data_IF_421064758640
#
_entry.id   IF_421064758640
#
_cell.length_a   1.000
_cell.length_b   1.000
_cell.length_c   1.000
_cell.angle_alpha   90.00
_cell.angle_beta   90.00
_cell.angle_gamma   90.00
#
_symmetry.space_group_name_H-M   'P 1'
#
loop_
_entity.id
_entity.type
_entity.pdbx_description
1 polymer ?
#
# COMPACT_ATOMS: atom_id res chain seq x y z
N UNK A 1 -18.67 15.55 -23.54
CA UNK A 1 -17.69 14.81 -23.97
C UNK A 1 -16.53 14.80 -23.12
N UNK A 2 -15.81 13.92 -22.99
CA UNK A 2 -14.73 14.06 -22.16
C UNK A 2 -14.00 14.59 -23.60
N UNK A 3 -12.85 15.63 -23.07
CA UNK A 3 -11.91 16.27 -24.33
C UNK A 3 -10.82 15.19 -24.15
N UNK A 4 -10.44 14.95 -25.24
CA UNK A 4 -9.27 13.48 -25.70
C UNK A 4 -7.85 14.09 -25.02
N UNK A 5 -7.47 15.63 -24.87
CA UNK A 5 -6.23 16.45 -24.46
C UNK A 5 -6.32 16.22 -23.21
N UNK A 6 -7.62 16.51 -22.83
CA UNK A 6 -7.69 16.54 -21.25
C UNK A 6 -7.69 15.32 -20.40
N UNK A 7 -7.96 14.19 -21.17
CA UNK A 7 -7.94 12.80 -20.70
C UNK A 7 -6.11 12.35 -20.71
N UNK A 8 -5.75 12.24 -22.00
CA UNK A 8 -4.46 11.72 -22.18
C UNK A 8 -3.26 12.70 -21.31
N UNK A 9 -3.41 13.99 -20.70
CA UNK A 9 -3.16 14.66 -19.96
C UNK A 9 -3.08 14.00 -18.46
N UNK A 10 -4.25 13.84 -17.91
CA UNK A 10 -4.52 12.81 -16.80
C UNK A 10 -4.21 11.77 -16.94
N UNK A 11 -4.09 10.75 -17.89
CA UNK A 11 -3.43 9.38 -17.73
C UNK A 11 -1.68 9.62 -17.90
N UNK A 12 -0.97 10.98 -18.57
CA UNK A 12 0.44 10.74 -18.05
C UNK A 12 0.78 11.35 -16.71
N UNK A 13 -0.28 11.98 -16.14
CA UNK A 13 -0.09 12.80 -14.96
C UNK A 13 -0.41 11.29 -13.46
N UNK A 14 -1.63 10.69 -14.16
CA UNK A 14 -1.17 9.47 -13.09
C UNK A 14 -0.20 8.43 -13.13
N UNK A 15 -0.17 8.12 -14.96
CA UNK A 15 1.74 7.18 -14.69
C UNK A 15 2.76 7.41 -14.25
N UNK A 16 2.90 9.31 -14.00
CA UNK A 16 3.87 9.81 -13.39
C UNK A 16 3.86 9.74 -11.74
N UNK A 17 2.30 9.41 -10.83
CA UNK A 17 2.07 9.15 -10.05
C UNK A 17 2.78 7.71 -9.57
N UNK A 18 2.42 7.21 -10.36
CA UNK A 18 2.43 5.22 -10.49
C UNK A 18 3.97 4.65 -10.64
N UNK A 19 4.50 5.47 -11.33
CA UNK A 19 5.80 5.33 -11.34
C UNK A 19 6.81 5.19 -9.93
N UNK A 20 6.88 6.47 -9.56
CA UNK A 20 7.09 5.80 -8.23
C UNK A 20 6.80 4.80 -7.10
N UNK A 21 5.34 4.88 -6.94
CA UNK A 21 4.35 3.60 -6.11
C UNK A 21 5.00 2.24 -7.23
N UNK A 22 4.87 1.84 -8.12
CA UNK A 22 5.37 1.04 -8.56
C UNK A 22 7.17 0.86 -8.56
N UNK A 23 7.58 1.20 -8.61
CA UNK A 23 9.09 1.31 -8.54
C UNK A 23 9.28 1.20 -6.86
N UNK A 24 8.79 0.75 -5.86
CA UNK A 24 8.84 1.43 -4.36
C UNK A 24 8.14 0.31 -3.83
N UNK A 25 7.01 -0.35 -4.62
CA UNK A 25 6.36 -1.54 -4.09
C UNK A 25 6.74 -2.92 -4.93
N UNK A 26 7.36 -2.64 -6.19
CA UNK A 26 7.97 -3.95 -6.81
C UNK A 26 9.63 -4.42 -6.41
N UNK A 27 10.20 -3.06 -6.31
CA UNK A 27 11.58 -3.48 -6.08
C UNK A 27 12.12 -4.42 -4.59
N UNK A 28 11.27 -4.01 -3.62
CA UNK A 28 11.53 -4.93 -2.42
C UNK A 28 11.34 -6.14 -2.61
N UNK A 29 9.97 -6.50 -3.47
CA UNK A 29 9.66 -7.71 -4.01
C UNK A 29 10.48 -8.74 -4.89
N UNK A 30 11.20 -8.02 -6.10
CA UNK A 30 11.94 -8.26 -6.55
C UNK A 30 13.52 -8.57 -6.11
N UNK A 31 14.16 -7.89 -5.27
CA UNK A 31 14.99 -8.27 -3.81
C UNK A 31 15.01 -9.45 -3.35
N UNK A 32 13.83 -10.04 -2.81
CA UNK A 32 13.57 -10.89 -2.14
C UNK A 32 13.62 -12.10 -3.12
N UNK A 33 13.12 -12.26 -4.61
CA UNK A 33 12.68 -13.04 -5.75
C UNK A 33 14.68 -13.50 -5.77
N UNK A 34 15.28 -12.26 -6.02
CA UNK A 34 16.74 -12.43 -6.28
C UNK A 34 17.02 -13.15 -5.43
N UNK A 35 17.41 -12.80 -4.30
CA UNK A 35 18.32 -13.37 -2.67
C UNK A 35 17.43 -15.31 -2.61
N UNK A 36 15.83 -15.28 -3.22
CA UNK A 36 15.44 -16.67 -2.73
C UNK A 36 15.81 -17.39 -3.99
N UNK A 37 15.48 -16.92 -5.34
CA UNK A 37 15.73 -17.70 -6.37
C UNK A 37 17.39 -17.90 -6.65
N UNK A 38 18.64 -17.84 -6.31
CA UNK A 38 19.89 -17.50 -6.18
C UNK A 38 20.39 -17.99 -5.06
N UNK A 39 19.93 -17.81 -3.51
CA UNK A 39 20.49 -18.16 -2.65
C UNK A 39 19.93 -18.86 -1.48
N UNK A 40 18.62 -19.12 -1.36
CA UNK A 40 17.94 -19.57 -0.32
C UNK A 40 16.33 -20.24 -0.95
N UNK A 41 15.58 -20.72 -1.29
CA UNK A 41 14.42 -20.77 -1.77
C UNK A 41 13.47 -20.75 -0.76
N UNK A 42 13.72 -21.08 0.23
CA UNK A 42 12.94 -21.00 1.53
C UNK A 42 12.71 -19.63 2.28
N UNK A 43 13.27 -18.85 1.76
CA UNK A 43 13.08 -17.00 2.32
C UNK A 43 11.75 -16.77 1.46
N UNK A 44 11.50 -17.10 0.13
CA UNK A 44 10.08 -16.98 -0.46
C UNK A 44 9.07 -17.76 0.39
N UNK A 45 9.50 -19.03 0.66
CA UNK A 45 8.12 -19.30 1.61
C UNK A 45 7.66 -19.30 3.28
N UNK A 46 9.21 -18.72 3.80
CA UNK A 46 8.97 -18.07 5.16
C UNK A 46 8.02 -16.52 4.56
N UNK A 47 8.34 -15.36 3.66
CA UNK A 47 7.34 -14.77 3.69
C UNK A 47 6.06 -15.23 3.30
N UNK A 48 5.35 -15.72 2.62
CA UNK A 48 4.25 -16.41 2.53
C UNK A 48 3.76 -16.69 3.74
N UNK A 49 4.22 -17.80 5.00
CA UNK A 49 3.45 -17.96 6.12
C UNK A 49 3.76 -16.84 6.91
N UNK A 50 4.53 -15.63 6.48
CA UNK A 50 4.07 -14.30 7.59
C UNK A 50 3.77 -13.34 7.12
N UNK A 51 3.30 -13.08 5.98
CA UNK A 51 2.84 -12.07 4.97
C UNK A 51 1.61 -11.62 6.09
N UNK A 52 0.86 -12.11 6.43
CA UNK A 52 -0.32 -11.71 7.18
C UNK A 52 0.49 -10.41 8.39
N UNK A 53 1.68 -10.55 9.01
CA UNK A 53 1.83 -10.17 9.79
C UNK A 53 2.86 -9.12 9.37
N UNK A 54 3.42 -9.29 8.40
CA UNK A 54 4.28 -8.45 7.52
C UNK A 54 3.09 -6.70 6.84
N UNK A 55 2.34 -7.19 6.58
CA UNK A 55 0.86 -6.78 6.66
C UNK A 55 0.28 -5.90 7.26
N UNK A 56 0.45 -6.44 8.59
CA UNK A 56 -0.23 -5.54 9.74
C UNK A 56 0.87 -4.81 9.88
N UNK A 57 2.29 -5.19 9.91
CA UNK A 57 3.28 -4.19 10.38
C UNK A 57 3.44 -2.67 9.42
N UNK A 58 3.16 -3.12 7.81
CA UNK A 58 2.79 -2.31 7.16
C UNK A 58 1.72 -1.30 7.35
N UNK A 59 0.76 -1.45 7.14
CA UNK A 59 -0.50 -0.84 7.69
C UNK A 59 -0.52 -0.16 9.41
N UNK A 60 0.38 -0.42 10.05
CA UNK A 60 0.38 0.37 11.57
C UNK A 60 1.37 1.17 10.82
N UNK A 61 2.35 1.42 10.08
CA UNK A 61 3.74 2.46 10.07
C UNK A 61 2.91 3.07 9.04
N UNK A 62 1.59 3.11 7.59
CA UNK A 62 1.12 3.44 6.80
C UNK A 62 -0.22 4.48 7.57
N UNK A 63 -0.70 3.75 7.94
CA UNK A 63 -2.01 4.36 8.59
C UNK A 63 -1.62 5.16 9.59
N UNK A 64 -1.11 4.81 10.59
CA UNK A 64 -0.77 6.32 11.62
C UNK A 64 0.05 7.51 11.01
N UNK A 65 0.58 7.48 10.02
CA UNK A 65 1.68 8.53 9.46
C UNK A 65 1.00 9.27 8.69
N UNK A 66 -0.46 8.50 7.47
CA UNK A 66 -0.94 9.55 6.25
C UNK A 66 -1.98 10.11 6.92
N UNK A 67 -3.04 10.12 7.99
CA UNK A 67 -3.53 11.60 8.16
C UNK A 67 -3.24 12.47 8.82
N UNK A 68 -1.79 12.01 9.67
CA UNK A 68 -0.86 13.50 9.71
C UNK A 68 -0.14 14.28 8.90
N UNK A 69 0.14 13.46 7.61
CA UNK A 69 0.41 13.94 5.95
C UNK A 69 -0.69 14.75 5.90
N UNK A 70 -1.91 14.19 5.81
CA UNK A 70 -3.07 14.58 5.00
C UNK A 70 -3.81 16.42 5.69
N UNK A 71 -3.30 16.21 7.00
CA UNK A 71 -3.62 16.85 8.01
C UNK A 71 -2.45 18.67 7.61
N UNK A 72 -1.42 18.09 7.69
CA UNK A 72 -0.11 18.82 7.39
C UNK A 72 0.50 19.47 5.93
N UNK A 73 -0.28 18.69 4.92
CA UNK A 73 0.16 19.24 3.76
C UNK A 73 -0.90 19.86 3.16
N UNK A 74 -1.63 20.09 3.97
CA UNK A 74 -3.45 21.23 3.44
C UNK A 74 -2.47 22.46 3.89
N UNK A 75 -1.64 22.69 4.53
CA UNK A 75 -1.57 24.66 4.54
C UNK A 75 0.16 24.58 4.29
N UNK A 76 0.68 23.55 3.63
CA UNK A 76 2.22 23.74 2.85
C UNK A 76 2.62 24.94 2.34
N UNK A 77 1.74 26.00 1.38
CA UNK A 77 1.57 26.64 0.46
C UNK A 77 2.29 28.07 1.26
N UNK A 78 1.02 27.77 2.55
CA UNK A 78 0.99 28.85 3.70
C UNK A 78 2.38 29.31 4.34
N UNK A 79 2.23 28.40 5.19
CA UNK A 79 3.65 27.91 6.08
C UNK A 79 4.48 26.50 5.99
N UNK A 80 5.50 26.39 5.88
CA UNK A 80 6.45 25.60 5.48
C UNK A 80 6.81 24.88 6.52
N UNK A 81 7.18 25.80 7.82
CA UNK A 81 8.06 25.56 8.84
C UNK A 81 7.22 24.74 9.41
N UNK A 82 6.08 25.22 9.74
CA UNK A 82 4.89 24.93 10.54
C UNK A 82 4.27 22.94 10.61
N UNK A 83 4.17 23.22 8.73
CA UNK A 83 3.75 22.17 8.67
C UNK A 83 4.73 21.00 8.31
N UNK A 84 6.33 21.09 8.56
CA UNK A 84 7.43 20.26 8.39
C UNK A 84 7.63 20.01 10.08
N UNK A 85 7.34 20.83 11.19
CA UNK A 85 7.13 20.79 12.33
C UNK A 85 5.95 19.29 12.80
N UNK A 86 5.07 19.40 12.11
CA UNK A 86 3.66 19.01 12.44
C UNK A 86 4.38 17.38 11.99
N UNK A 87 5.05 16.88 10.75
CA UNK A 87 5.10 15.56 9.88
C UNK A 87 5.98 15.25 10.74
N UNK A 88 7.28 15.84 10.95
CA UNK A 88 8.71 15.12 11.85
C UNK A 88 8.10 15.28 13.03
N UNK A 89 7.22 15.76 13.76
CA UNK A 89 6.92 15.24 15.28
C UNK A 89 6.36 14.19 15.15
N UNK A 90 5.10 14.00 14.31
CA UNK A 90 4.28 12.83 14.05
C UNK A 90 5.60 11.78 13.91
N UNK A 91 6.38 11.62 12.84
CA UNK A 91 7.00 10.82 12.04
C UNK A 91 7.98 9.86 13.76
N UNK A 92 8.41 10.98 14.35
CA UNK A 92 9.21 10.79 15.37
C UNK A 92 8.64 9.89 16.27
N UNK A 93 8.08 10.69 16.81
CA UNK A 93 6.54 9.97 17.93
C UNK A 93 6.27 8.55 17.60
N UNK A 94 5.65 8.22 15.79
CA UNK A 94 5.32 7.21 15.60
C UNK A 94 6.72 5.97 15.41
N UNK A 95 8.07 6.21 14.99
CA UNK A 95 8.96 5.91 15.34
C UNK A 95 9.73 5.22 16.55
N UNK A 96 9.18 5.87 17.73
CA UNK A 96 9.05 5.65 18.61
C UNK A 96 8.47 4.14 19.50
N UNK A 97 7.46 4.35 19.03
CA UNK A 97 6.34 3.99 19.38
C UNK A 97 6.13 2.45 18.52
N UNK A 98 6.63 2.27 17.17
CA UNK A 98 7.49 1.36 16.82
C UNK A 98 8.17 0.56 17.23
N UNK A 99 9.27 1.13 17.25
CA UNK A 99 10.54 0.70 18.37
C UNK A 99 9.89 -0.11 19.25
N UNK A 100 9.03 0.40 20.20
CA UNK A 100 8.68 -0.25 21.39
C UNK A 100 7.68 -1.38 21.48
N UNK A 101 7.32 -1.37 19.79
CA UNK A 101 6.08 -2.65 19.80
C UNK A 101 7.38 -3.48 19.02
N UNK A 102 7.71 -3.13 18.55
CA UNK A 102 9.01 -4.13 17.73
C UNK A 102 9.36 -4.97 19.08
N UNK A 103 10.49 -4.17 19.67
CA UNK A 103 10.80 -4.57 21.37
C UNK A 103 9.70 -5.71 21.78
N UNK A 104 8.42 -5.11 22.15
CA UNK A 104 7.43 -6.20 22.51
C UNK A 104 6.99 -7.67 21.63
N UNK A 105 6.80 -7.27 20.58
CA UNK A 105 7.20 -8.52 19.67
C UNK A 105 8.17 -9.79 19.56
N UNK A 106 9.21 -9.20 19.82
CA UNK A 106 10.53 -10.43 19.78
C UNK A 106 10.36 -11.31 21.12
N UNK A 107 9.50 -10.74 22.10
CA UNK A 107 9.07 -11.49 23.38
C UNK A 107 7.87 -12.53 22.58
N UNK A 108 6.87 -12.05 21.60
CA UNK A 108 5.79 -12.89 21.27
C UNK A 108 5.93 -13.19 19.76
N UNK A 109 6.48 -13.28 19.23
CA UNK A 109 6.63 -13.04 17.71
C UNK A 109 6.29 -15.15 17.19
N UNK A 110 7.23 -15.47 18.24
CA UNK A 110 7.30 -17.69 18.07
C UNK A 110 5.57 -17.50 18.33
N UNK A 111 4.82 -17.10 19.69
CA UNK A 111 3.50 -17.39 20.48
C UNK A 111 2.75 -16.95 18.62
N UNK A 112 2.84 -15.87 17.66
CA UNK A 112 2.06 -15.11 17.41
C UNK A 112 2.11 -16.12 16.02
N UNK A 113 3.49 -16.97 15.69
CA UNK A 113 3.64 -17.82 14.43
C UNK A 113 2.78 -18.90 14.39
N UNK A 114 2.56 -19.57 15.95
CA UNK A 114 1.99 -20.71 16.28
C UNK A 114 0.34 -19.99 16.24
N UNK A 115 0.16 -19.29 15.87
CA UNK A 115 -0.91 -18.56 16.40
C UNK A 115 -1.55 -18.56 14.89
N UNK A 116 -0.64 -17.91 13.97
CA UNK A 116 -1.11 -18.20 12.62
C UNK A 116 -1.34 -19.62 11.97
N UNK A 117 -0.54 -20.82 12.70
CA UNK A 117 -0.81 -22.16 12.56
C UNK A 117 0.35 -22.58 11.16
N UNK A 118 1.36 -21.97 11.27
CA UNK A 118 2.69 -22.07 10.42
C UNK A 118 3.57 -23.73 11.47
N UNK A 119 3.60 -24.21 10.16
CA UNK A 119 3.81 -25.65 10.35
C UNK A 119 5.27 -25.42 11.71
N UNK A 120 5.19 -26.73 12.74
CA UNK A 120 6.36 -26.30 13.96
C UNK A 120 7.52 -26.43 13.51
N UNK A 121 8.10 -27.29 12.21
CA UNK A 121 9.58 -27.54 12.02
C UNK A 121 10.19 -26.09 11.12
N UNK A 122 8.95 -25.05 10.83
CA UNK A 122 9.32 -23.90 10.19
C UNK A 122 9.31 -22.96 11.18
N UNK A 123 8.86 -22.70 12.23
CA UNK A 123 8.50 -21.78 13.49
C UNK A 123 9.76 -21.16 13.25
N UNK A 124 11.01 -21.59 13.28
CA UNK A 124 12.72 -21.02 13.79
C UNK A 124 12.90 -20.27 12.52
N UNK A 125 12.43 -21.07 11.38
CA UNK A 125 12.94 -19.95 10.33
C UNK A 125 12.38 -18.95 10.42
N UNK A 126 10.99 -18.98 10.11
CA UNK A 126 10.42 -17.66 9.87
C UNK A 126 10.34 -16.82 10.67
N UNK A 127 10.43 -17.47 12.56
CA UNK A 127 11.16 -16.22 13.52
C UNK A 127 12.35 -15.26 13.08
N UNK A 128 13.28 -16.13 12.55
CA UNK A 128 14.44 -15.67 12.28
C UNK A 128 14.49 -14.57 11.17
N UNK A 129 13.68 -14.30 10.38
CA UNK A 129 12.99 -13.67 9.18
C UNK A 129 12.65 -12.89 8.87
N UNK A 130 11.48 -13.12 9.53
CA UNK A 130 9.87 -11.95 10.02
C UNK A 130 11.11 -11.32 11.43
N UNK A 131 11.95 -11.04 12.07
CA UNK A 131 12.00 -10.25 12.87
C UNK A 131 12.95 -9.17 12.18
N UNK A 132 13.55 -9.69 11.38
CA UNK A 132 14.74 -8.77 10.37
C UNK A 132 13.54 -7.74 8.97
N UNK A 133 12.59 -8.32 8.78
CA UNK A 133 12.08 -8.27 7.61
C UNK A 133 10.91 -6.98 8.62
N UNK A 134 10.68 -6.97 9.86
CA UNK A 134 9.84 -6.10 10.24
C UNK A 134 10.36 -4.61 10.68
N UNK A 135 11.79 -5.05 11.56
CA UNK A 135 12.61 -3.99 11.39
C UNK A 135 13.16 -3.23 10.35
N UNK A 136 12.89 -3.60 9.11
CA UNK A 136 13.07 -3.05 7.85
C UNK A 136 12.21 -2.00 7.80
N UNK A 137 10.95 -2.44 7.51
CA UNK A 137 9.21 -1.60 6.98
C UNK A 137 9.60 -0.79 8.00
N UNK A 138 9.63 -0.64 9.57
CA UNK A 138 9.39 0.02 10.69
C UNK A 138 10.08 1.58 9.69
N UNK A 139 11.03 1.65 8.91
CA UNK A 139 12.19 2.46 9.05
C UNK A 139 11.20 2.99 7.50
N UNK A 140 9.88 2.67 6.68
CA UNK A 140 9.33 3.04 5.24
C UNK A 140 8.10 4.50 6.06
N UNK A 141 8.29 4.54 7.36
CA UNK A 141 7.74 5.85 7.49
C UNK A 141 7.96 7.33 7.11
N UNK A 142 9.68 7.26 7.24
CA UNK A 142 10.27 8.25 6.04
C UNK A 142 10.22 8.51 5.09
N UNK A 143 9.88 7.15 4.01
CA UNK A 143 10.03 7.20 2.42
C UNK A 143 8.71 7.92 2.80
N UNK A 144 7.37 7.27 3.00
CA UNK A 144 6.28 8.13 2.95
C UNK A 144 6.34 9.33 2.90
N UNK A 145 6.93 9.90 4.02
CA UNK A 145 7.35 11.42 4.26
C UNK A 145 7.98 12.19 2.74
N UNK A 146 8.97 11.72 2.77
CA UNK A 146 9.21 12.03 1.47
C UNK A 146 8.83 11.86 0.23
N UNK A 147 8.03 10.92 -0.05
CA UNK A 147 7.40 10.92 -1.24
C UNK A 147 6.02 11.81 -1.40
N UNK A 148 5.49 11.67 -0.31
CA UNK A 148 4.44 11.94 -0.01
C UNK A 148 4.22 13.85 0.10
N UNK A 149 5.80 14.52 0.65
CA UNK A 149 6.21 15.53 0.53
C UNK A 149 6.27 16.08 -1.32
N UNK A 150 6.72 15.37 -1.33
CA UNK A 150 6.94 15.80 -3.32
C UNK A 150 5.84 15.64 -3.90
N UNK A 151 4.87 14.64 -3.72
CA UNK A 151 3.46 14.61 -4.78
C UNK A 151 3.01 15.98 -4.02
N UNK A 152 2.24 16.22 -3.05
CA UNK A 152 1.52 17.36 -2.21
C UNK A 152 1.71 18.80 -2.66
N UNK A 153 3.68 19.10 -2.97
CA UNK A 153 4.05 20.29 -3.18
C UNK A 153 4.61 20.23 -5.11
N UNK A 154 3.93 19.00 -5.96
CA UNK A 154 3.78 18.87 -7.45
C UNK A 154 5.37 18.75 -8.13
N UNK A 155 6.33 17.93 -7.18
CA UNK A 155 7.63 17.86 -7.92
C UNK A 155 7.84 16.23 -8.07
N UNK A 156 6.75 15.72 -9.14
CA UNK A 156 6.29 14.60 -8.99
C UNK A 156 7.62 13.96 -9.84
N UNK A 157 8.72 14.91 -10.60
CA UNK A 157 10.05 14.47 -11.09
C UNK A 157 10.61 14.12 -10.62
N UNK A 158 10.88 14.86 -9.35
CA UNK A 158 12.01 14.41 -8.31
C UNK A 158 11.29 13.40 -7.45
N UNK A 159 10.23 12.94 -7.16
CA UNK A 159 9.57 11.94 -6.63
C UNK A 159 10.09 10.16 -7.12
N UNK A 160 9.98 10.81 -8.60
CA UNK A 160 10.24 9.50 -9.77
C UNK A 160 11.57 9.13 -9.89
N UNK A 161 12.75 10.38 -9.66
CA UNK A 161 14.09 9.88 -9.54
C UNK A 161 14.46 9.31 -8.38
N UNK A 162 14.15 9.55 -7.19
CA UNK A 162 13.96 8.88 -5.92
C UNK A 162 13.56 7.61 -5.91
N UNK A 163 12.42 7.32 -6.40
CA UNK A 163 11.94 5.97 -6.53
C UNK A 163 12.77 5.17 -7.25
N UNK A 164 13.26 5.68 -8.75
CA UNK A 164 14.21 4.82 -9.53
C UNK A 164 15.34 4.53 -8.26
N UNK A 165 15.85 5.47 -7.80
CA UNK A 165 17.45 5.34 -7.38
C UNK A 165 17.42 3.89 -6.03
N UNK A 166 15.91 4.64 -5.47
CA UNK A 166 15.51 3.39 -4.19
C UNK A 166 15.78 2.02 -4.74
N UNK A 167 15.13 2.33 -5.74
CA UNK A 167 14.60 0.65 -6.86
C UNK A 167 16.11 0.35 -7.10
N UNK A 168 17.17 0.77 -7.82
CA UNK A 168 18.54 0.59 -8.17
C UNK A 168 19.36 0.09 -7.17
N UNK A 169 19.22 1.41 -5.94
CA UNK A 169 19.60 -0.01 -4.91
C UNK A 169 19.40 -0.96 -3.96
N UNK A 170 18.19 -1.00 -4.07
CA UNK A 170 17.31 -2.45 -3.21
C UNK A 170 17.80 -3.79 -4.60
N UNK A 171 17.37 -3.45 -5.57
CA UNK A 171 17.50 -4.97 -6.81
C UNK A 171 19.06 -5.02 -6.69
N UNK A 172 19.87 -3.75 -7.17
CA UNK A 172 21.42 -3.63 -6.92
C UNK A 172 22.08 -4.48 -6.22
N UNK A 173 21.46 -4.55 -4.98
CA UNK A 173 22.18 -4.47 -3.91
C UNK A 173 22.18 -6.45 -3.60
N UNK A 174 20.78 -6.36 -4.09
CA UNK A 174 20.05 -8.11 -4.14
C UNK A 174 21.36 -8.73 -5.02
N UNK A 175 21.45 -8.17 -6.08
CA UNK A 175 22.19 -8.54 -7.22
C UNK A 175 23.74 -8.75 -6.80
N UNK A 176 24.30 -7.71 -6.27
CA UNK A 176 25.60 -7.89 -5.64
C UNK A 176 25.99 -8.59 -4.74
N UNK A 177 24.71 -8.79 -3.53
CA UNK A 177 25.14 -10.11 -2.37
C UNK A 177 25.14 -11.43 -3.15
N UNK A 178 24.11 -11.37 -4.50
CA UNK A 178 24.26 -12.94 -5.06
C UNK A 178 26.00 -13.16 -5.69
N UNK A 179 26.34 -12.15 -6.51
CA UNK A 179 27.56 -12.17 -6.69
C UNK A 179 28.38 -12.27 -5.67
N UNK A 180 28.29 -11.52 -4.93
CA UNK A 180 29.52 -11.88 -3.56
C UNK A 180 29.63 -12.97 -2.74
N UNK A 181 28.38 -13.49 -2.88
CA UNK A 181 28.17 -14.81 -1.89
C UNK A 181 28.18 -15.72 -2.39
N UNK A 182 28.80 -15.64 -3.94
CA UNK A 182 29.38 -16.60 -4.93
C UNK A 182 30.52 -16.88 -5.02
N UNK A 183 31.12 -15.58 -5.04
CA UNK A 183 32.78 -15.74 -5.30
C UNK A 183 33.77 -15.48 -3.66
N UNK A 184 32.97 -15.01 -3.11
CA UNK A 184 33.67 -15.06 -1.89
C UNK A 184 33.77 -16.03 -0.61
N UNK A 185 34.63 -16.63 -0.07
CA UNK A 185 34.52 -17.26 0.80
C UNK A 185 34.20 -16.64 2.40
N UNK A 186 33.92 -15.58 2.04
CA UNK A 186 32.91 -15.15 3.42
C UNK A 186 31.55 -14.83 2.92
N UNK A 187 30.59 -15.94 3.41
CA UNK A 187 29.09 -15.81 2.96
C UNK A 187 28.96 -15.26 4.27
N UNK A 188 28.47 -13.73 4.02
CA UNK A 188 27.36 -12.71 4.76
C UNK A 188 25.98 -13.35 4.99
N UNK A 189 25.65 -13.66 6.39
CA UNK A 189 24.40 -14.05 6.91
C UNK A 189 23.00 -13.93 5.75
N UNK A 190 22.17 -14.28 5.10
CA UNK A 190 21.31 -14.15 4.11
C UNK A 190 20.05 -13.09 5.38
N UNK A 191 19.93 -13.26 6.06
CA UNK A 191 19.04 -12.68 7.23
C UNK A 191 19.46 -11.20 7.41
N UNK A 192 20.70 -11.29 7.45
CA UNK A 192 21.36 -9.70 7.52
C UNK A 192 20.86 -8.91 6.42
N UNK A 193 21.06 -9.08 5.06
CA UNK A 193 21.02 -8.74 3.44
C UNK A 193 19.39 -8.40 3.60
N UNK A 194 18.43 -8.71 4.60
CA UNK A 194 17.30 -8.50 4.61
C UNK A 194 16.90 -7.30 5.50
N UNK A 195 17.95 -6.90 6.06
CA UNK A 195 18.09 -5.20 7.00
C UNK A 195 18.69 -5.04 6.18
N UNK A 196 20.08 -5.37 5.48
CA UNK A 196 20.91 -4.35 4.75
C UNK A 196 20.60 -3.79 3.82
N UNK A 197 19.54 -4.34 3.00
CA UNK A 197 19.17 -3.79 1.57
C UNK A 197 18.31 -2.49 1.83
N UNK A 198 17.16 -2.66 2.43
CA UNK A 198 16.19 -1.28 3.21
C UNK A 198 16.75 -0.92 3.38
N UNK A 199 17.42 -0.94 4.60
CA UNK A 199 18.86 0.13 5.32
C UNK A 199 19.41 1.36 4.48
N UNK A 200 20.28 0.34 3.80
CA UNK A 200 20.91 0.52 2.44
C UNK A 200 20.22 1.81 1.58
N UNK A 201 19.32 1.26 1.20
CA UNK A 201 18.63 2.15 0.36
C UNK A 201 17.70 3.59 1.01
N UNK A 202 17.01 3.18 2.10
CA UNK A 202 16.60 4.02 3.11
C UNK A 202 17.62 5.22 3.41
N UNK A 203 19.03 4.96 3.73
CA UNK A 203 20.22 5.79 4.51
C UNK A 203 20.03 6.84 2.90
N UNK A 204 20.52 5.33 1.78
CA UNK A 204 21.19 6.41 0.78
C UNK A 204 20.26 7.52 -0.24
N UNK A 205 18.80 7.40 -0.48
CA UNK A 205 17.66 7.84 -1.11
C UNK A 205 17.09 8.76 -0.02
N UNK A 206 16.32 8.58 1.18
CA UNK A 206 15.81 9.29 1.93
C UNK A 206 16.38 9.89 3.09
N UNK A 207 16.87 8.96 3.99
CA UNK A 207 17.67 9.87 4.90
C UNK A 207 18.67 10.90 4.60
N UNK A 208 19.39 10.89 3.93
CA UNK A 208 20.52 12.06 3.37
C UNK A 208 19.35 13.00 2.69
N UNK A 209 18.20 12.72 1.70
CA UNK A 209 17.28 14.11 1.16
C UNK A 209 16.64 14.34 2.25
N UNK A 210 16.10 13.50 2.71
CA UNK A 210 15.52 14.23 4.40
C UNK A 210 16.00 15.61 5.19
N UNK A 211 17.54 15.11 5.22
CA UNK A 211 18.17 15.68 6.52
C UNK A 211 19.01 17.19 5.29
N UNK A 212 19.24 16.92 4.29
CA UNK A 212 19.31 18.16 3.25
C UNK A 212 17.43 19.05 3.44
N UNK A 213 16.84 18.61 2.87
CA UNK A 213 15.27 19.70 3.15
C UNK A 213 15.21 19.88 4.07
N UNK A 214 15.42 18.99 5.18
CA UNK A 214 14.91 19.49 6.93
C UNK A 214 16.04 20.94 7.32
N UNK A 215 17.13 20.40 6.61
CA UNK A 215 17.51 21.59 6.93
C UNK A 215 17.28 23.12 6.54
N UNK A 216 16.68 23.35 5.42
CA UNK A 216 15.89 24.64 4.91
C UNK A 216 14.68 25.27 6.00
N UNK A 217 14.62 24.41 6.97
CA UNK A 217 13.80 24.67 7.81
C UNK A 217 13.64 24.88 9.46
N UNK A 218 12.93 25.53 9.82
CA UNK A 218 13.21 25.70 11.25
C UNK A 218 11.79 24.93 12.37
N UNK A 219 12.55 23.71 12.72
CA UNK A 219 11.45 22.57 13.07
C UNK A 219 11.55 22.63 14.14
N UNK A 220 10.46 22.95 14.80
CA UNK A 220 10.22 22.95 16.52
C UNK A 220 9.27 21.09 16.19
N UNK A 221 9.40 21.09 17.68
CA UNK A 221 8.24 19.59 18.27
C UNK A 221 7.21 20.16 18.37
N UNK A 222 6.06 19.54 17.65
CA UNK A 222 4.80 19.79 18.17
C UNK A 222 3.39 18.72 18.33
N UNK A 223 2.61 19.03 19.79
CA UNK A 223 1.70 18.16 19.10
C UNK A 223 0.48 18.15 18.52
N UNK A 224 0.51 19.15 17.55
CA UNK A 224 -0.62 19.66 16.39
C UNK A 224 -0.68 18.29 15.55
N UNK A 225 0.21 17.71 15.41
CA UNK A 225 0.07 16.58 14.70
C UNK A 225 -1.05 15.38 14.99
N UNK A 226 -1.44 15.49 16.82
CA UNK A 226 -2.63 14.68 17.03
C UNK A 226 -3.80 15.50 16.43
N UNK A 227 -3.92 16.77 15.81
CA UNK A 227 -5.29 17.18 15.27
C UNK A 227 -5.24 16.19 13.97
N UNK A 228 -3.89 15.77 13.13
CA UNK A 228 -4.49 14.71 12.26
C UNK A 228 -5.19 13.21 12.46
N UNK A 229 -5.46 12.38 13.55
CA UNK A 229 -6.30 11.83 13.67
C UNK A 229 -7.72 12.12 13.46
N UNK A 230 -8.09 12.97 13.59
CA UNK A 230 -9.51 13.57 13.72
C UNK A 230 -9.59 13.47 11.72
N UNK A 231 -9.33 13.57 11.20
CA UNK A 231 -8.96 13.46 9.65
C UNK A 231 -8.98 11.56 9.43
N UNK A 232 -7.79 11.24 9.38
CA UNK A 232 -7.37 10.17 9.20
C UNK A 232 -8.03 8.75 10.28
N UNK A 233 -9.23 8.92 11.49
CA UNK A 233 -9.64 7.97 12.32
C UNK A 233 -9.70 6.36 11.34
N UNK A 234 -11.06 7.46 9.76
CA UNK A 234 -11.10 6.01 9.42
C UNK A 234 -10.46 4.98 8.69
N UNK A 235 -8.93 5.90 8.28
CA UNK A 235 -8.05 5.00 7.30
C UNK A 235 -6.73 4.23 8.11
N UNK A 236 -7.20 4.69 9.67
CA UNK A 236 -6.30 4.11 10.59
C UNK A 236 -7.22 2.26 11.15
N UNK A 237 -8.58 3.01 11.31
CA UNK A 237 -9.43 1.67 12.05
C UNK A 237 -9.74 0.68 11.17
N UNK A 238 -9.59 1.34 9.73
CA UNK A 238 -10.18 0.14 8.30
C UNK A 238 -8.29 -0.70 8.07
N UNK A 239 -7.33 -0.20 8.36
CA UNK A 239 -6.17 -0.75 8.11
C UNK A 239 -5.88 -1.44 9.33
N UNK A 240 -6.23 -1.09 10.78
CA UNK A 240 -6.34 -2.09 12.03
C UNK A 240 -7.53 -3.33 11.77
N UNK A 241 -8.05 -3.31 10.79
CA UNK A 241 -9.38 -4.59 10.88
C UNK A 241 -8.79 -4.99 8.91
N UNK A 242 -8.35 -4.37 8.69
CA UNK A 242 -7.88 -5.13 7.45
C UNK A 242 -6.90 -6.01 7.50
N UNK A 243 -6.23 -5.51 8.55
CA UNK A 243 -4.97 -6.35 9.32
C UNK A 243 -5.53 -7.52 9.63
N UNK A 244 -7.09 -7.52 10.92
CA UNK A 244 -7.28 -8.64 11.56
C UNK A 244 -7.77 -9.41 10.21
N UNK A 245 -8.51 -9.40 9.18
CA UNK A 245 -8.84 -10.18 8.01
C UNK A 245 -7.77 -10.81 7.41
N UNK A 246 -6.74 -10.23 7.33
CA UNK A 246 -5.80 -10.67 6.54
C UNK A 246 -4.80 -11.53 7.13
N UNK A 247 -4.64 -11.29 8.93
CA UNK A 247 -4.13 -12.74 9.56
C UNK A 247 -5.43 -13.64 9.59
N UNK A 248 -6.92 -13.13 9.81
CA UNK A 248 -7.59 -14.90 9.87
C UNK A 248 -7.50 -15.67 8.46
N UNK A 249 -7.62 -15.11 7.47
CA UNK A 249 -7.06 -15.34 6.24
C UNK A 249 -5.88 -16.45 5.85
N UNK A 250 -4.72 -15.60 6.23
CA UNK A 250 -3.41 -16.44 6.08
C UNK A 250 -3.34 -17.99 6.86
N UNK A 251 -3.97 -17.62 8.39
CA UNK A 251 -4.25 -19.08 9.65
C UNK A 251 -5.33 -19.87 8.72
N UNK A 252 -6.01 -19.37 8.05
CA UNK A 252 -7.17 -20.50 7.39
C UNK A 252 -6.20 -20.64 6.28
N UNK A 253 -5.68 -20.09 5.23
CA UNK A 253 -5.07 -21.01 4.15
C UNK A 253 -3.63 -21.79 4.74
N UNK A 254 -3.23 -21.61 5.64
CA UNK A 254 -1.96 -22.22 6.45
C UNK A 254 -2.64 -23.61 7.28
N UNK A 255 -3.95 -23.43 7.61
CA UNK A 255 -4.82 -24.99 8.03
C UNK A 255 -5.36 -25.84 6.93
N UNK A 256 -5.72 -25.08 6.04
CA UNK A 256 -6.23 -25.70 4.83
C UNK A 256 -5.55 -26.35 3.87
N UNK A 257 -3.98 -25.78 3.73
CA UNK A 257 -3.42 -25.54 2.46
C UNK A 257 -2.20 -27.02 2.89
N UNK A 258 -2.00 -28.04 2.20
CA UNK A 258 -1.12 -29.09 2.30
C UNK A 258 0.23 -28.62 2.49
N UNK A 259 1.00 -28.26 3.65
CA UNK A 259 2.73 -28.07 3.55
C UNK A 259 3.37 -28.79 3.02
N UNK A 260 3.63 -30.05 1.56
CA UNK A 260 4.60 -30.97 1.56
C UNK A 260 6.23 -30.58 1.57
N UNK A 261 6.21 -29.05 0.80
CA UNK A 261 7.34 -28.88 0.43
C UNK A 261 7.19 -27.23 0.70
N UNK A 262 8.15 -26.74 1.25
CA UNK A 262 8.44 -25.08 1.04
C UNK A 262 7.76 -24.74 -0.19
N UNK A 263 8.21 -25.04 -1.29
CA UNK A 263 7.83 -24.18 -2.77
C UNK A 263 6.71 -24.86 -3.13
N UNK A 264 6.14 -25.86 -2.69
CA UNK A 264 4.68 -26.48 -3.21
C UNK A 264 3.42 -26.18 -2.06
N UNK A 265 4.14 -25.31 -0.82
CA UNK A 265 2.82 -24.92 -0.08
C UNK A 265 1.75 -23.83 -0.59
N UNK A 266 0.86 -24.12 -0.10
CA UNK A 266 -0.36 -22.86 -0.47
C UNK A 266 -0.05 -22.08 -0.30
N UNK A 267 0.51 -21.75 1.30
CA UNK A 267 0.88 -19.96 1.58
C UNK A 267 1.78 -19.55 0.84
N UNK A 268 2.63 -20.14 0.22
CA UNK A 268 3.72 -19.85 -0.60
C UNK A 268 2.96 -19.44 -1.76
N UNK A 269 2.38 -20.49 -2.74
CA UNK A 269 2.04 -19.91 -3.70
C UNK A 269 1.00 -18.69 -3.74
N UNK A 270 0.26 -18.35 -2.67
CA UNK A 270 -0.76 -17.42 -2.47
C UNK A 270 0.07 -15.77 -2.52
N UNK A 271 0.89 -16.20 -1.21
CA UNK A 271 2.14 -15.04 -0.79
C UNK A 271 2.66 -14.60 -2.40
N UNK A 272 3.43 -15.60 -2.86
CA UNK A 272 3.63 -15.09 -4.81
C UNK A 272 2.89 -14.30 -5.62
N UNK A 273 1.57 -14.57 -5.41
CA UNK A 273 0.68 -14.12 -6.45
C UNK A 273 0.48 -12.58 -5.90
N UNK A 274 -0.05 -12.34 -4.50
CA UNK A 274 -0.18 -11.24 -3.97
C UNK A 274 0.50 -10.26 -4.08
N UNK A 275 1.72 -10.73 -3.42
CA UNK A 275 3.15 -9.74 -3.94
C UNK A 275 3.27 -9.29 -5.66
N UNK A 276 2.93 -9.54 -6.49
CA UNK A 276 2.83 -9.03 -7.67
C UNK A 276 1.38 -8.32 -7.47
N UNK A 277 0.29 -8.87 -7.24
CA UNK A 277 -0.99 -7.98 -7.15
C UNK A 277 -1.08 -6.91 -6.16
N UNK A 278 -0.43 -6.65 -5.38
CA UNK A 278 -0.14 -5.51 -4.36
C UNK A 278 0.31 -4.72 -4.97
N UNK A 279 1.55 -5.08 -6.14
CA UNK A 279 2.23 -3.49 -6.58
C UNK A 279 0.71 -2.86 -7.68
N UNK A 280 -0.36 -3.50 -7.87
CA UNK A 280 -1.05 -3.00 -8.80
C UNK A 280 -2.14 -2.62 -8.24
N UNK A 281 -2.55 -2.97 -6.83
CA UNK A 281 -3.45 -2.45 -5.59
C UNK A 281 -2.55 -1.10 -5.20
N UNK A 282 -1.68 -0.79 -4.76
CA UNK A 282 -0.84 0.31 -4.98
C UNK A 282 -0.73 1.22 -5.65
N UNK A 283 -0.80 1.27 -6.95
CA UNK A 283 -0.70 1.96 -8.21
C UNK A 283 -2.04 2.60 -8.59
N UNK A 284 -3.24 1.35 -8.47
CA UNK A 284 -5.05 1.76 -8.50
C UNK A 284 -5.42 2.99 -7.23
N UNK A 285 -4.43 2.87 -5.98
CA UNK A 285 -5.36 3.36 -5.03
C UNK A 285 -4.60 5.27 -5.74
N UNK A 286 -3.60 5.22 -6.03
CA UNK A 286 -2.79 6.70 -7.03
C UNK A 286 -4.08 7.43 -8.00
N UNK A 287 -5.53 6.19 -8.37
CA UNK A 287 -6.24 7.16 -9.14
C UNK A 287 -7.23 7.89 -8.24
N UNK A 288 -7.40 7.72 -6.79
CA UNK A 288 -7.80 8.11 -5.40
C UNK A 288 -6.97 9.49 -5.42
N UNK A 289 -5.81 9.44 -5.14
CA UNK A 289 -4.67 11.03 -4.99
C UNK A 289 -4.99 11.41 -6.23
N UNK A 290 -5.14 11.22 -7.58
CA UNK A 290 -5.28 11.82 -8.68
C UNK A 290 -6.64 12.94 -8.42
N UNK A 291 -7.75 12.27 -8.35
CA UNK A 291 -9.04 13.20 -7.84
C UNK A 291 -9.10 14.00 -6.73
N UNK A 292 -7.91 13.67 -5.82
CA UNK A 292 -7.66 14.61 -4.90
C UNK A 292 -7.02 15.90 -4.66
N UNK A 293 -5.97 15.39 -5.94
CA UNK A 293 -5.34 16.70 -6.30
C UNK A 293 -5.34 17.55 -7.39
N UNK A 294 -6.67 17.09 -8.30
CA UNK A 294 -7.60 17.83 -9.03
C UNK A 294 -8.73 18.67 -8.60
N UNK A 295 -9.22 17.64 -7.28
CA UNK A 295 -10.38 19.42 -6.58
C UNK A 295 -9.79 19.97 -5.84
N UNK A 296 -8.44 19.92 -5.39
CA UNK A 296 -7.65 21.02 -4.84
C UNK A 296 -7.24 21.77 -5.78
N UNK A 297 -6.79 22.04 -7.04
CA UNK A 297 -6.19 22.51 -8.12
C UNK A 297 -7.38 23.62 -8.92
N UNK A 298 -8.77 23.09 -8.35
CA UNK A 298 -9.73 24.18 -8.90
C UNK A 298 -10.14 25.15 -8.18
N UNK A 299 -10.52 26.28 -8.82
CA UNK A 299 -10.27 27.79 -8.32
C UNK A 299 -11.77 27.64 -7.25
N UNK A 300 -12.69 27.05 -8.02
CA UNK A 300 -13.60 26.85 -6.71
C UNK A 300 -13.41 25.77 -5.85
N UNK A 301 -13.51 26.43 -4.35
CA UNK A 301 -13.19 25.49 -3.29
C UNK A 301 -14.46 24.75 -2.82
N UNK A 302 -14.25 23.57 -3.39
CA UNK A 302 -15.09 22.44 -3.28
C UNK A 302 -14.95 21.76 -1.41
N UNK A 303 -16.30 21.97 -0.92
CA UNK A 303 -15.59 21.40 0.56
C UNK A 303 -17.40 21.36 1.20
N UNK A 304 -18.23 20.96 0.38
CA UNK A 304 -19.86 21.09 0.87
C UNK A 304 -20.10 19.63 0.07
N UNK A 305 -21.03 19.06 0.35
CA UNK A 305 -21.96 17.68 -0.15
C UNK A 305 -22.77 18.04 -1.43
N UNK A 306 -23.09 19.10 -0.72
CA UNK A 306 -24.42 19.64 -1.79
C UNK A 306 -24.25 20.66 -3.24
N UNK A 307 -22.61 20.43 -3.20
CA UNK A 307 -21.88 20.85 -4.58
C UNK A 307 -21.46 19.44 -5.58
N UNK A 308 -21.72 18.12 -4.93
CA UNK A 308 -22.09 16.72 -5.89
C UNK A 308 -22.75 17.03 -7.35
N UNK A 309 -23.90 17.94 -7.91
CA UNK A 309 -24.02 17.93 -8.67
C UNK A 309 -23.39 18.78 -9.62
N UNK A 310 -22.74 19.58 -9.41
CA UNK A 310 -21.75 20.60 -9.73
C UNK A 310 -21.21 19.71 -11.50
N UNK A 311 -21.56 20.40 -12.41
CA UNK A 311 -20.95 19.46 -13.79
C UNK A 311 -19.39 19.49 -14.13
N UNK A 312 -18.78 20.26 -13.46
CA UNK A 312 -17.32 20.03 -13.40
C UNK A 312 -16.83 18.51 -12.73
N UNK A 313 -17.31 19.04 -11.41
CA UNK A 313 -16.61 18.15 -10.38
C UNK A 313 -16.97 16.61 -11.59
N UNK A 314 -18.74 16.15 -12.02
CA UNK A 314 -18.77 15.02 -12.36
C UNK A 314 -17.94 14.58 -13.48
N UNK A 315 -17.56 15.47 -14.54
CA UNK A 315 -16.80 15.53 -15.60
C UNK A 315 -15.75 14.97 -15.06
N UNK A 316 -14.97 15.86 -14.02
CA UNK A 316 -13.46 15.53 -13.23
C UNK A 316 -13.55 13.88 -13.44
N UNK A 317 -14.90 13.58 -12.13
CA UNK A 317 -14.88 12.04 -11.57
C UNK A 317 -14.24 11.12 -12.67
N UNK A 318 -15.49 11.41 -13.89
CA UNK A 318 -15.49 10.74 -14.83
C UNK A 318 -14.47 10.42 -15.84
N UNK A 319 -13.16 11.17 -15.94
CA UNK A 319 -12.46 11.64 -16.31
C UNK A 319 -11.15 10.86 -15.68
N UNK A 320 -10.86 11.11 -14.28
CA UNK A 320 -10.16 10.17 -13.78
C UNK A 320 -10.21 8.62 -13.62
N UNK A 321 -11.98 8.15 -13.42
CA UNK A 321 -12.25 7.03 -13.54
C UNK A 321 -11.39 6.32 -14.52
N UNK A 322 -11.93 6.77 -16.05
CA UNK A 322 -11.31 6.45 -17.48
C UNK A 322 -10.01 6.71 -17.56
N UNK A 323 -8.88 7.63 -16.41
CA UNK A 323 -7.74 7.59 -16.75
C UNK A 323 -7.32 6.19 -15.61
N UNK A 324 -7.76 6.04 -14.75
CA UNK A 324 -7.14 4.68 -13.70
C UNK A 324 -8.01 4.02 -14.32
N UNK A 325 -8.91 2.97 -15.43
CA UNK A 325 -8.65 2.18 -15.96
C UNK A 325 -7.73 1.89 -17.25
N UNK A 326 -7.31 3.29 -17.88
CA UNK A 326 -6.16 2.90 -19.00
C UNK A 326 -5.22 2.51 -18.09
N UNK A 327 -4.65 3.30 -17.26
CA UNK A 327 -3.63 2.82 -16.35
C UNK A 327 -3.43 1.55 -15.95
N UNK A 328 -4.70 1.26 -15.19
CA UNK A 328 -4.95 0.28 -15.17
C UNK A 328 -4.40 -1.07 -15.99
N UNK A 329 -5.32 -0.75 -17.29
CA UNK A 329 -4.73 -1.70 -18.39
C UNK A 329 -3.44 -1.88 -18.62
N UNK A 330 -2.54 -0.75 -18.64
CA UNK A 330 -1.45 -0.65 -18.71
C UNK A 330 -0.65 -2.01 -17.80
N UNK A 331 -0.73 -1.24 -16.69
CA UNK A 331 0.46 -2.21 -15.62
C UNK A 331 -0.05 -3.43 -15.50
N UNK A 332 -1.64 -3.94 -15.64
CA UNK A 332 -2.06 -5.34 -15.98
C UNK A 332 -1.13 -5.51 -16.93
N UNK A 333 -0.53 -5.42 -18.43
CA UNK A 333 -0.23 -6.26 -18.97
C UNK A 333 1.16 -6.16 -18.81
N UNK A 334 1.58 -4.87 -18.04
CA UNK A 334 3.03 -5.37 -17.88
C UNK A 334 3.21 -6.56 -16.91
N UNK A 335 2.12 -6.36 -16.05
CA UNK A 335 2.56 -7.64 -14.86
C UNK A 335 2.24 -8.92 -15.35
N UNK A 336 1.07 -9.00 -16.46
CA UNK A 336 1.55 -9.64 -17.28
C UNK A 336 2.76 -10.37 -17.90
N UNK A 337 3.29 -9.89 -18.33
CA UNK A 337 4.40 -10.02 -19.06
C UNK A 337 5.42 -10.46 -18.34
N UNK A 338 5.24 -9.81 -16.83
CA UNK A 338 6.58 -10.23 -15.63
C UNK A 338 6.32 -11.24 -15.29
N UNK A 339 5.05 -11.63 -15.07
CA UNK A 339 4.87 -13.27 -14.80
C UNK A 339 4.98 -14.09 -15.87
N UNK A 340 4.76 -13.83 -17.07
CA UNK A 340 5.58 -14.66 -18.37
C UNK A 340 6.67 -14.94 -17.97
N UNK A 341 7.63 -14.10 -17.72
CA UNK A 341 9.11 -14.61 -17.72
C UNK A 341 9.29 -15.09 -16.40
N UNK A 342 8.33 -14.78 -15.35
CA UNK A 342 8.71 -15.67 -14.22
C UNK A 342 8.65 -17.52 -14.39
N UNK A 343 7.68 -16.99 -14.74
CA UNK A 343 7.15 -19.01 -15.23
C UNK A 343 7.97 -19.40 -15.71
N UNK A 344 9.21 -19.26 -16.33
CA UNK A 344 10.24 -20.04 -17.19
C UNK A 344 11.35 -20.41 -16.08
N UNK A 345 10.99 -19.73 -14.72
CA UNK A 345 12.03 -20.25 -13.48
C UNK A 345 10.97 -20.59 -11.93
N UNK A 346 9.87 -20.15 -12.25
CA UNK A 346 8.88 -20.95 -11.10
C UNK A 346 7.41 -21.09 -12.16
N UNK A 347 6.86 -22.16 -12.30
CA UNK A 347 6.04 -22.64 -12.87
C UNK A 347 4.84 -21.83 -12.33
N UNK A 348 4.09 -21.25 -12.59
CA UNK A 348 2.53 -20.71 -12.13
C UNK A 348 1.14 -21.39 -12.22
N UNK A 349 1.04 -21.60 -11.22
CA UNK A 349 -0.07 -22.94 -10.90
C UNK A 349 -1.48 -22.60 -10.78
N UNK A 350 -2.25 -23.37 -11.15
CA UNK A 350 -4.02 -22.90 -11.28
C UNK A 350 -3.84 -22.13 -10.47
N UNK A 351 -3.87 -22.05 -8.59
CA UNK A 351 -3.88 -21.95 -7.72
C UNK A 351 -4.10 -20.50 -7.74
N UNK A 352 -2.47 -20.00 -8.22
CA UNK A 352 -1.87 -19.12 -8.57
C UNK A 352 -2.75 -17.84 -9.30
N UNK A 353 -2.97 -18.60 -10.44
CA UNK A 353 -3.99 -17.80 -11.64
C UNK A 353 -5.40 -17.85 -10.67
N UNK A 354 -5.94 -18.12 -10.38
CA UNK A 354 -7.19 -18.55 -9.78
C UNK A 354 -7.20 -17.50 -8.60
N UNK A 355 -6.20 -16.98 -7.87
CA UNK A 355 -6.17 -15.80 -6.75
C UNK A 355 -5.54 -14.85 -7.83
N UNK A 356 -4.65 -14.36 -8.83
CA UNK A 356 -4.96 -13.47 -9.50
C UNK A 356 -5.99 -12.81 -10.42
N UNK A 357 -7.02 -13.62 -10.48
CA UNK A 357 -8.37 -13.72 -11.04
C UNK A 357 -9.07 -12.64 -9.84
N UNK A 358 -9.44 -13.48 -8.87
CA UNK A 358 -10.38 -12.66 -7.71
C UNK A 358 -9.47 -11.13 -7.51
N UNK A 359 -8.39 -10.92 -7.51
CA UNK A 359 -7.40 -9.46 -7.27
C UNK A 359 -7.52 -8.58 -8.47
N UNK A 360 -7.66 -9.31 -9.61
CA UNK A 360 -8.27 -8.51 -10.88
C UNK A 360 -9.55 -7.96 -10.65
N UNK A 361 -10.71 -9.14 -10.41
CA UNK A 361 -11.81 -8.35 -10.44
C UNK A 361 -11.94 -7.39 -8.86
N UNK A 362 -11.51 -7.40 -7.76
CA UNK A 362 -11.29 -6.37 -7.04
C UNK A 362 -10.98 -5.00 -7.51
N UNK A 363 -9.90 -4.99 -8.14
CA UNK A 363 -9.02 -3.84 -8.33
C UNK A 363 -10.33 -3.61 -9.47
N UNK A 364 -10.93 -3.79 -10.69
CA UNK A 364 -11.64 -3.68 -11.52
C UNK A 364 -12.41 -2.58 -10.79
N UNK A 365 -13.49 -2.79 -10.00
CA UNK A 365 -14.28 -3.08 -9.13
C UNK A 365 -13.58 -1.06 -7.48
N UNK A 366 -12.50 -1.09 -7.57
CA UNK A 366 -11.75 -0.32 -7.08
C UNK A 366 -11.39 0.82 -7.52
N UNK A 367 -11.26 0.95 -9.33
CA UNK A 367 -10.61 1.98 -9.87
C UNK A 367 -11.53 2.83 -9.48
N UNK A 368 -12.95 2.87 -9.99
CA UNK A 368 -14.34 3.89 -9.48
C UNK A 368 -14.81 4.43 -8.00
N UNK A 369 -14.20 2.81 -7.16
CA UNK A 369 -14.53 2.84 -5.55
C UNK A 369 -13.20 4.14 -5.06
N UNK A 370 -12.11 3.97 -5.28
CA UNK A 370 -10.99 5.28 -5.26
C UNK A 370 -11.45 6.74 -5.39
N UNK A 371 -11.69 6.44 -6.48
CA UNK A 371 -12.42 7.99 -7.31
C UNK A 371 -13.34 8.52 -6.33
N UNK A 372 -14.63 7.72 -6.51
CA UNK A 372 -15.97 8.41 -5.70
C UNK A 372 -15.46 8.47 -4.73
N UNK A 373 -14.72 7.96 -3.42
CA UNK A 373 -14.57 7.75 -2.58
C UNK A 373 -13.97 9.20 -1.83
N UNK A 374 -12.56 9.27 -2.74
CA UNK A 374 -12.22 10.62 -2.66
C UNK A 374 -12.84 11.80 -3.33
N UNK A 375 -13.82 12.17 -4.09
CA UNK A 375 -14.83 12.68 -4.36
C UNK A 375 -15.52 13.18 -3.52
N UNK A 376 -16.25 11.81 -2.57
CA UNK A 376 -17.30 12.35 -1.37
C UNK A 376 -16.52 13.19 0.06
N UNK A 377 -14.90 12.33 0.44
CA UNK A 377 -14.41 13.05 1.30
C UNK A 377 -14.61 14.00 1.06
N UNK A 378 -13.40 14.89 -0.14
CA UNK A 378 -13.22 15.80 -0.43
C UNK A 378 -14.72 17.16 0.21
N UNK A 379 -15.70 16.33 -0.38
CA UNK A 379 -17.19 17.40 -0.13
C UNK A 379 -17.47 17.37 1.40
N UNK A 380 -16.81 16.14 2.26
CA UNK A 380 -16.89 16.25 3.63
C UNK A 380 -18.20 14.89 4.31
N UNK A 381 -18.38 14.22 3.25
CA UNK A 381 -19.06 12.93 3.95
C UNK A 381 -18.00 11.81 4.64
N UNK A 382 -17.55 12.31 5.50
CA UNK A 382 -16.92 11.58 6.25
C UNK A 382 -16.80 10.30 7.12
N UNK A 383 -18.66 10.59 7.66
CA UNK A 383 -18.98 9.71 8.51
C UNK A 383 -19.68 8.59 8.01
N UNK A 384 -20.15 8.59 6.56
CA UNK A 384 -20.78 7.91 6.05
C UNK A 384 -19.40 7.07 5.70
N UNK A 385 -18.41 7.47 4.86
CA UNK A 385 -17.26 6.58 4.06
C UNK A 385 -17.09 5.96 5.54
N UNK A 386 -17.12 6.15 6.74
CA UNK A 386 -16.48 5.45 8.17
C UNK A 386 -17.50 4.29 8.06
N UNK A 387 -18.65 4.85 8.11
CA UNK A 387 -19.65 3.46 8.56
C UNK A 387 -19.53 2.47 7.28
N UNK A 388 -19.48 2.66 6.00
CA UNK A 388 -19.42 1.79 5.04
C UNK A 388 -17.98 1.25 4.80
N UNK A 389 -16.59 1.98 5.18
CA UNK A 389 -15.69 1.15 5.35
C UNK A 389 -15.52 0.21 6.80
N UNK A 390 -16.27 0.13 7.81
CA UNK A 390 -16.30 -0.33 8.81
C UNK A 390 -17.32 -1.86 8.46
N UNK A 391 -18.51 -1.58 7.96
CA UNK A 391 -19.28 -2.48 7.43
C UNK A 391 -18.66 -3.42 6.55
N UNK A 392 -17.79 -2.95 5.05
CA UNK A 392 -17.26 -3.63 4.33
C UNK A 392 -15.89 -4.61 5.28
N UNK A 393 -15.40 -4.01 6.16
CA UNK A 393 -14.24 -4.97 6.82
C UNK A 393 -14.82 -5.92 7.76
N UNK A 394 -15.69 -5.60 8.42
CA UNK A 394 -16.59 -6.87 8.78
C UNK A 394 -16.77 -8.15 7.89
N UNK A 395 -17.33 -7.50 6.72
CA UNK A 395 -17.67 -8.52 5.69
C UNK A 395 -16.54 -9.51 5.49
N UNK A 396 -15.50 -8.58 5.18
CA UNK A 396 -14.36 -8.93 4.43
C UNK A 396 -13.75 -9.83 5.65
N UNK A 397 -13.98 -9.99 7.19
CA UNK A 397 -13.46 -10.79 8.25
C UNK A 397 -14.23 -12.04 7.79
N UNK A 398 -15.15 -11.80 7.94
CA UNK A 398 -16.58 -12.75 7.78
C UNK A 398 -16.31 -13.94 6.48
N UNK A 399 -15.78 -13.55 5.79
CA UNK A 399 -15.26 -13.90 4.52
C UNK A 399 -13.93 -14.69 4.74
N UNK A 400 -13.14 -13.99 5.20
CA UNK A 400 -12.07 -14.96 5.46
C UNK A 400 -11.84 -15.86 6.51
N UNK A 401 -12.68 -16.18 7.62
CA UNK A 401 -12.98 -16.38 7.81
C UNK A 401 -13.44 -18.42 7.82
N UNK A 402 -13.83 -18.33 6.94
CA UNK A 402 -14.41 -19.56 6.08
C UNK A 402 -13.38 -20.25 5.92
N UNK A 403 -12.93 -21.52 6.68
CA UNK A 403 -11.47 -22.64 6.27
C UNK A 403 -11.91 -23.14 4.98
N UNK A 404 -10.66 -22.33 4.03
CA UNK A 404 -10.50 -22.69 2.75
C UNK A 404 -9.18 -21.73 2.10
N UNK A 405 -8.17 -22.78 1.09
CA UNK A 405 -7.35 -21.75 0.67
C UNK A 405 -7.27 -20.91 -0.13
N UNK A 406 -8.52 -20.24 -0.36
CA UNK A 406 -9.16 -19.25 -1.06
C UNK A 406 -9.63 -18.33 0.03
N UNK A 407 -9.20 -18.58 1.73
CA UNK A 407 -10.14 -17.24 2.66
C UNK A 407 -9.60 -16.28 2.38
N UNK A 408 -8.66 -15.44 2.12
CA UNK A 408 -8.20 -14.20 2.18
C UNK A 408 -8.88 -13.44 0.70
N UNK A 409 -8.74 -14.18 -0.47
CA UNK A 409 -9.34 -13.52 -1.68
C UNK A 409 -10.71 -13.30 -1.57
N UNK A 410 -11.64 -14.53 -0.91
CA UNK A 410 -13.20 -14.62 -0.78
C UNK A 410 -13.52 -13.19 0.15
N UNK A 411 -12.59 -13.20 1.50
CA UNK A 411 -12.79 -12.59 1.86
C UNK A 411 -12.62 -10.79 1.44
N UNK A 412 -11.53 -10.76 0.89
CA UNK A 412 -11.09 -9.59 0.14
C UNK A 412 -11.68 -9.27 -1.06
N UNK A 413 -13.10 -10.16 -1.74
CA UNK A 413 -13.40 -9.43 -2.89
C UNK A 413 -15.06 -9.90 -2.56
N UNK A 414 -15.42 -10.10 -1.03
CA UNK A 414 -16.56 -10.10 -0.41
C UNK A 414 -16.71 -8.29 0.10
N UNK A 415 -15.97 -7.70 1.13
CA UNK A 415 -15.25 -6.25 1.26
C UNK A 415 -15.42 -5.83 0.74
N UNK A 416 -14.47 -5.80 -0.94
CA UNK A 416 -15.02 -5.30 -2.08
C UNK A 416 -16.37 -4.68 -2.76
N UNK A 417 -16.21 -5.68 -3.37
CA UNK A 417 -18.01 -5.62 -3.56
C UNK A 417 -18.90 -4.82 -3.04
N UNK A 418 -19.13 -5.40 -1.66
CA UNK A 418 -19.54 -4.35 -0.53
C UNK A 418 -19.10 -3.16 -0.33
N UNK A 419 -18.35 -2.55 -0.46
CA UNK A 419 -17.35 -1.07 -0.18
C UNK A 419 -17.70 -0.29 -1.60
N UNK A 420 -18.09 -0.87 -2.39
CA UNK A 420 -18.13 -0.30 -4.41
C UNK A 420 -19.76 -0.25 -4.16
N UNK A 421 -20.67 -1.17 -3.55
CA UNK A 421 -21.76 -1.10 -4.08
C UNK A 421 -22.43 0.26 -2.80
N UNK A 422 -21.80 -0.04 -1.90
CA UNK A 422 -22.45 1.36 -0.64
C UNK A 422 -21.61 2.14 -0.95
N UNK A 423 -20.59 2.76 -1.17
CA UNK A 423 -20.11 3.90 -1.83
C UNK A 423 -20.56 4.79 -3.47
N UNK A 424 -20.98 4.02 -3.63
CA UNK A 424 -21.76 4.01 -5.13
C UNK A 424 -23.55 4.51 -4.90
N UNK A 425 -23.72 3.53 -3.93
CA UNK A 425 -25.16 3.78 -3.43
C UNK A 425 -25.41 5.91 -2.88
N UNK A 426 -24.56 5.44 -1.71
CA UNK A 426 -24.20 6.86 -1.28
C UNK A 426 -23.94 8.37 -2.02
N UNK A 427 -23.47 8.02 -3.10
CA UNK A 427 -22.84 8.67 -3.97
C UNK A 427 -24.07 9.05 -4.86
N UNK A 428 -25.28 8.30 -5.19
CA UNK A 428 -26.32 8.43 -5.94
C UNK A 428 -27.24 9.06 -5.31
N UNK A 429 -27.34 8.23 -3.91
CA UNK A 429 -28.53 8.96 -2.59
C UNK A 429 -28.05 10.89 -3.04
N UNK A 430 -26.76 11.13 -2.66
CA UNK A 430 -26.10 12.77 -2.74
C UNK A 430 -26.72 13.64 -3.86
N UNK A 431 -26.69 12.60 -4.87
CA UNK A 431 -26.95 12.93 -5.95
C UNK A 431 -28.31 13.52 -6.29
N UNK A 432 -28.96 12.52 -6.11
CA UNK A 432 -30.51 12.75 -6.00
C UNK A 432 -31.43 13.73 -4.84
N UNK A 433 -30.55 13.44 -3.90
CA UNK A 433 -31.09 15.07 -3.13
C UNK A 433 -30.58 16.42 -3.21
N UNK A 434 -29.41 16.39 -3.76
CA UNK A 434 -29.34 17.65 -3.82
C UNK A 434 -29.70 18.26 -5.96
N UNK A 435 -30.39 17.04 -6.10
CA UNK A 435 -30.87 17.69 -7.54
C UNK A 435 -31.33 18.62 -7.60
N UNK A 436 -31.10 20.27 -8.40
CA UNK A 436 -31.90 21.28 -8.78
C UNK A 436 -33.19 21.20 -9.27
N UNK A 437 -34.45 21.47 -8.36
CA UNK A 437 -35.54 21.31 -8.70
C UNK A 437 -35.40 21.72 -10.24
N UNK A 438 -36.30 21.06 -10.81
CA UNK A 438 -36.37 21.97 -12.33
C UNK A 438 -37.41 22.77 -12.21
N UNK A 439 -37.83 23.63 -11.46
CA UNK A 439 -38.75 24.77 -11.10
C UNK A 439 -37.66 26.33 -10.52
N UNK A 440 -37.01 26.46 -12.12
CA UNK A 440 -37.02 27.98 -12.22
C UNK A 440 -36.92 28.20 -13.45
#
# INVERSE_FOLDING_TARGET
MINRKDLTSRVIRLLKLDITTFLTSLSPILSLYILGGFIDKEIISVFGFTYAFQFLWSMFSRGLNHPIFLYAFKDIKNDKNKTMSIVFSGCSVFLLLEVVAYLLFLFYAKQYLILLKVPNELIDICYIYTIYAIAAIGLQVFDFMVFSYYEYTGRLEQNNKLGFLYALIRVGGALLYVVLNKSMTLKFPLQLCILILPLTSFTLTILLKVLYELRQYQIHFTWEFLKGFKYGTRDILKGILNSIGSFVGTRNINLAGTATSANGSTAFQYAFITTITDVQWDCNHEGGTLVSLDIASEPIKYNRIHQINDKRLTTLLKSDILAGYIVFGIISILGFLVLGIINHFLPITKYMLFNMTFDLIGMILYTPHYAISSLLNALGAYRELTIIAFISVIIRILGSSIESIYAVNTGMLMGVILNFVLTLSLFLYYKNKYKPSNNS
#
